data_IF_275711154527
#
_entry.id   IF_275711154527
#
_cell.length_a   1.000
_cell.length_b   1.000
_cell.length_c   1.000
_cell.angle_alpha   90.00
_cell.angle_beta   90.00
_cell.angle_gamma   90.00
#
_symmetry.space_group_name_H-M   'P 1'
#
loop_
_entity.id
_entity.type
_entity.pdbx_description
1 polymer ?
#
# COMPACT_ATOMS: atom_id res chain seq x y z
N UNK A 1 -14.36 31.93 6.56
CA UNK A 1 -14.71 32.34 8.14
C UNK A 1 -13.07 32.33 8.48
N UNK A 2 -12.93 33.87 9.41
CA UNK A 2 -11.96 33.27 10.54
C UNK A 2 -12.37 32.72 11.43
N UNK A 3 -11.36 31.72 12.41
CA UNK A 3 -11.95 31.22 13.25
C UNK A 3 -10.90 31.05 14.57
N UNK A 4 -11.83 31.80 15.47
CA UNK A 4 -11.15 31.75 17.19
C UNK A 4 -10.15 31.03 17.89
N UNK A 5 -9.82 31.22 18.34
CA UNK A 5 -8.52 30.24 18.45
C UNK A 5 -9.32 28.95 19.76
N UNK A 6 -10.49 29.50 20.69
CA UNK A 6 -11.24 28.77 21.55
C UNK A 6 -11.58 27.86 20.57
N UNK A 7 -12.18 28.04 19.24
CA UNK A 7 -12.97 26.91 18.50
C UNK A 7 -11.99 26.17 17.55
N UNK A 8 -10.66 26.05 17.01
CA UNK A 8 -10.10 25.53 16.73
C UNK A 8 -10.06 24.33 16.32
N UNK A 9 -9.60 23.89 17.88
CA UNK A 9 -9.45 22.35 18.70
C UNK A 9 -10.95 21.73 17.94
N UNK A 10 -12.28 22.35 18.10
CA UNK A 10 -13.65 21.28 18.03
C UNK A 10 -13.76 21.48 16.56
N UNK A 11 -13.32 22.70 15.37
CA UNK A 11 -13.52 22.30 14.14
C UNK A 11 -12.13 21.28 13.81
N UNK A 12 -11.27 21.48 14.27
CA UNK A 12 -9.95 19.93 13.80
C UNK A 12 -10.88 18.91 14.24
N UNK A 13 -11.26 18.34 15.37
CA UNK A 13 -11.97 17.27 15.22
C UNK A 13 -13.20 16.94 14.46
N UNK A 14 -13.76 17.97 13.90
CA UNK A 14 -15.24 18.17 13.35
C UNK A 14 -15.06 17.72 11.71
N UNK A 15 -13.60 18.33 11.34
CA UNK A 15 -12.91 17.98 10.00
C UNK A 15 -12.75 16.74 9.49
N UNK A 16 -11.83 16.15 10.92
CA UNK A 16 -11.58 14.72 11.11
C UNK A 16 -12.66 13.74 11.02
N UNK A 17 -13.66 14.09 11.50
CA UNK A 17 -14.83 13.17 11.65
C UNK A 17 -14.90 11.78 10.78
N UNK A 18 -14.88 12.34 9.18
CA UNK A 18 -14.96 11.16 8.22
C UNK A 18 -13.86 10.63 7.71
N UNK A 19 -12.85 10.63 8.76
CA UNK A 19 -11.41 9.88 8.24
C UNK A 19 -10.87 10.44 6.63
N UNK A 20 -10.97 11.38 6.14
CA UNK A 20 -10.51 11.34 4.33
C UNK A 20 -9.61 11.24 3.95
N UNK A 21 -8.85 11.48 5.23
CA UNK A 21 -7.45 10.84 5.04
C UNK A 21 -6.83 13.00 4.91
N UNK A 22 -5.07 12.76 4.77
CA UNK A 22 -4.37 14.34 4.82
C UNK A 22 -4.82 15.16 3.77
N UNK A 23 -4.62 15.08 2.68
CA UNK A 23 -5.10 16.23 1.81
C UNK A 23 -6.43 16.46 1.56
N UNK A 24 -7.01 15.57 1.68
CA UNK A 24 -9.24 15.96 1.60
C UNK A 24 -9.41 16.48 2.88
N UNK A 25 -8.60 16.35 3.92
CA UNK A 25 -9.32 17.13 5.39
C UNK A 25 -8.92 18.10 4.89
N UNK A 26 -7.99 18.66 5.05
CA UNK A 26 -7.29 19.78 4.68
C UNK A 26 -8.09 20.66 3.53
N UNK A 27 -7.72 20.13 2.39
CA UNK A 27 -9.21 21.07 0.99
C UNK A 27 -10.10 21.10 1.30
N UNK A 28 -10.81 20.27 2.69
CA UNK A 28 -11.95 20.88 2.90
C UNK A 28 -12.07 22.11 3.90
N UNK A 29 -11.30 22.20 4.91
CA UNK A 29 -11.30 22.67 5.37
C UNK A 29 -11.02 24.00 4.78
N UNK A 30 -10.01 24.54 3.60
CA UNK A 30 -9.62 24.99 3.40
C UNK A 30 -11.21 26.28 2.03
N UNK A 31 -12.20 25.67 1.93
CA UNK A 31 -12.68 25.95 1.34
C UNK A 31 -13.87 26.87 2.32
N UNK A 32 -14.12 26.79 3.14
CA UNK A 32 -15.11 27.24 4.11
C UNK A 32 -14.16 27.51 5.64
N UNK A 33 -13.29 27.64 6.18
CA UNK A 33 -12.18 27.76 7.22
C UNK A 33 -10.82 28.22 6.91
N UNK A 34 -10.42 29.23 7.88
CA UNK A 34 -9.49 29.73 8.36
C UNK A 34 -8.65 30.04 9.42
N UNK A 35 -7.30 29.95 9.83
CA UNK A 35 -6.64 30.35 10.79
C UNK A 35 -5.21 30.04 10.34
N UNK A 36 -4.04 30.74 11.03
CA UNK A 36 -2.89 30.48 11.21
C UNK A 36 -2.45 29.22 11.53
N UNK A 37 -1.79 27.86 10.75
CA UNK A 37 -1.22 26.64 11.04
C UNK A 37 -2.65 25.81 11.32
N UNK A 38 -3.54 25.80 10.27
CA UNK A 38 -4.58 25.13 10.20
C UNK A 38 -4.33 23.82 9.47
N UNK A 39 -3.54 23.94 8.73
CA UNK A 39 -2.67 22.54 7.81
C UNK A 39 -2.12 21.95 8.99
N UNK A 40 -1.02 22.84 9.74
CA UNK A 40 -0.27 21.45 10.83
C UNK A 40 -1.38 21.14 11.78
N UNK A 41 -2.34 21.76 11.98
CA UNK A 41 -2.85 21.37 13.29
C UNK A 41 -3.79 20.10 13.39
N UNK A 42 -4.64 20.04 12.13
CA UNK A 42 -5.27 19.23 10.95
C UNK A 42 -4.04 17.79 11.15
N UNK A 43 -3.01 17.87 10.20
CA UNK A 43 -1.84 17.25 9.90
C UNK A 43 -2.00 16.14 11.18
N UNK A 44 -1.44 16.67 12.36
CA UNK A 44 -1.31 16.33 13.52
C UNK A 44 -2.20 15.33 14.29
N UNK A 45 -3.57 16.32 14.27
CA UNK A 45 -4.42 15.12 14.67
C UNK A 45 -5.04 13.98 13.60
N UNK A 46 -4.60 14.08 12.24
CA UNK A 46 -4.79 12.72 11.62
C UNK A 46 -3.41 11.87 11.80
N UNK A 47 -2.42 12.15 11.90
CA UNK A 47 -1.06 11.26 12.12
C UNK A 47 -1.52 10.67 13.74
N UNK A 48 -2.03 11.59 14.66
CA UNK A 48 -2.07 10.93 15.95
C UNK A 48 -3.30 10.20 16.02
N UNK A 49 -4.31 9.62 14.57
CA UNK A 49 -5.23 8.56 14.88
C UNK A 49 -5.52 7.19 14.22
N UNK A 50 -5.74 6.46 14.86
CA UNK A 50 -5.36 4.62 14.66
C UNK A 50 -6.14 4.33 13.18
N UNK A 51 -7.16 4.89 13.40
CA UNK A 51 -7.99 4.37 12.26
C UNK A 51 -7.46 5.25 10.24
N UNK A 52 -6.92 6.18 10.59
CA UNK A 52 -6.19 6.60 9.41
C UNK A 52 -5.11 6.04 9.42
N UNK A 53 -4.27 5.99 10.15
CA UNK A 53 -2.98 4.81 10.44
C UNK A 53 -3.14 3.39 10.05
N UNK A 54 -4.09 2.91 10.18
CA UNK A 54 -4.63 1.52 9.49
C UNK A 54 -4.82 1.43 8.28
N UNK A 55 -5.70 2.30 7.86
CA UNK A 55 -6.47 2.56 6.57
C UNK A 55 -5.27 3.56 5.65
N UNK A 56 -3.55 3.94 6.05
CA UNK A 56 -2.80 4.57 5.43
C UNK A 56 -2.60 3.61 4.44
N UNK A 57 -2.17 4.18 3.25
CA UNK A 57 -1.68 3.56 2.21
C UNK A 57 -0.17 2.81 2.66
N UNK A 58 -0.17 1.59 2.26
CA UNK A 58 0.90 0.99 2.59
C UNK A 58 2.16 1.78 1.86
N UNK A 59 3.37 1.65 2.13
CA UNK A 59 4.82 1.93 1.89
C UNK A 59 4.43 1.48 0.07
N UNK A 60 5.29 2.18 -0.86
CA UNK A 60 5.26 1.63 -2.10
C UNK A 60 6.44 0.35 -1.98
N UNK A 61 5.33 -0.37 -2.42
CA UNK A 61 6.26 -2.02 -2.68
C UNK A 61 7.65 -2.06 -3.01
N UNK A 62 8.33 -2.56 -2.41
CA UNK A 62 9.93 -2.12 -3.08
C UNK A 62 9.52 -2.97 -4.34
N UNK A 63 10.54 -2.50 -5.73
CA UNK A 63 10.59 -2.88 -6.69
C UNK A 63 11.02 -4.38 -6.63
N UNK A 64 10.25 -5.23 -7.40
CA UNK A 64 10.71 -6.59 -8.09
C UNK A 64 12.29 -6.87 -8.38
N UNK A 65 12.67 -7.80 -7.40
CA UNK A 65 14.26 -7.85 -7.82
C UNK A 65 14.57 -9.25 -8.69
N UNK A 66 15.22 -8.67 -9.56
CA UNK A 66 15.11 -10.38 -10.70
C UNK A 66 16.52 -10.62 -10.18
N UNK A 67 16.55 -12.42 -10.02
CA UNK A 67 17.36 -12.52 -9.41
C UNK A 67 18.58 -13.12 -10.66
N UNK A 68 20.11 -13.44 -9.97
CA UNK A 68 20.87 -13.78 -11.30
C UNK A 68 20.30 -15.03 -11.61
N UNK A 69 21.24 -14.85 -13.98
CA UNK A 69 20.93 -16.01 -14.17
C UNK A 69 21.87 -17.35 -13.73
N UNK A 70 21.67 -18.21 -14.02
CA UNK A 70 22.57 -19.10 -13.50
C UNK A 70 23.74 -19.44 -14.78
N UNK A 71 24.51 -19.59 -14.77
CA UNK A 71 25.20 -20.00 -15.56
C UNK A 71 25.28 -21.31 -16.75
N UNK A 72 24.79 -22.11 -15.86
CA UNK A 72 24.90 -24.08 -16.82
C UNK A 72 23.27 -24.01 -16.44
N UNK A 73 23.03 -24.62 -17.61
CA UNK A 73 21.49 -25.83 -17.69
C UNK A 73 21.29 -26.56 -16.53
N UNK A 74 20.17 -26.60 -15.52
CA UNK A 74 19.35 -27.37 -14.76
C UNK A 74 20.71 -26.35 -13.51
N UNK A 75 20.80 -25.31 -13.44
CA UNK A 75 21.89 -25.07 -12.07
C UNK A 75 20.90 -24.63 -10.58
N UNK A 76 19.48 -24.31 -11.80
CA UNK A 76 18.52 -23.56 -11.08
C UNK A 76 17.27 -24.11 -11.59
N UNK A 77 16.46 -24.79 -10.70
CA UNK A 77 15.16 -25.30 -11.34
C UNK A 77 14.17 -24.63 -10.21
N UNK A 78 12.88 -24.10 -10.81
CA UNK A 78 11.66 -23.62 -10.13
C UNK A 78 10.71 -24.61 -10.41
N UNK A 79 10.21 -24.99 -9.11
CA UNK A 79 9.08 -26.28 -9.63
C UNK A 79 8.01 -25.77 -8.94
N UNK A 80 6.75 -25.85 -9.47
CA UNK A 80 5.28 -25.72 -9.07
C UNK A 80 4.56 -26.96 -9.37
N UNK A 81 2.96 -26.98 -8.86
CA UNK A 81 2.29 -27.48 -8.88
C UNK A 81 0.78 -27.40 -9.14
N UNK A 82 0.26 -28.27 -9.95
CA UNK A 82 -1.05 -27.76 -10.74
C UNK A 82 -1.67 -28.92 -10.88
N UNK A 83 -3.24 -28.54 -11.10
CA UNK A 83 -4.52 -29.23 -10.90
C UNK A 83 -5.23 -29.13 -12.38
N UNK A 84 -5.08 -29.97 -13.68
CA UNK A 84 -5.93 -30.15 -14.55
C UNK A 84 -6.76 -31.35 -15.12
N UNK A 85 -7.80 -31.28 -15.18
CA UNK A 85 -8.61 -32.41 -15.48
C UNK A 85 -8.57 -33.08 -14.50
N UNK A 86 -8.56 -32.82 -12.85
CA UNK A 86 -8.73 -34.02 -11.45
C UNK A 86 -7.52 -34.20 -11.48
N UNK A 87 -6.31 -34.55 -12.33
CA UNK A 87 -5.13 -34.82 -12.27
C UNK A 87 -4.35 -33.55 -11.58
N UNK A 88 -3.37 -33.90 -10.90
CA UNK A 88 -1.98 -33.88 -10.30
C UNK A 88 -1.13 -33.96 -11.23
N UNK A 89 -0.09 -32.66 -11.47
CA UNK A 89 0.73 -32.12 -12.45
C UNK A 89 2.29 -31.09 -11.56
N UNK A 90 3.34 -31.35 -11.25
CA UNK A 90 4.39 -30.60 -11.69
C UNK A 90 5.10 -30.37 -12.49
N UNK A 91 5.46 -29.28 -12.69
CA UNK A 91 6.11 -28.03 -13.45
C UNK A 91 7.73 -28.05 -13.31
N UNK A 92 8.89 -27.97 -13.88
CA UNK A 92 9.97 -28.05 -13.38
C UNK A 92 10.30 -26.74 -14.64
N UNK A 93 10.86 -26.19 -14.01
CA UNK A 93 11.48 -25.09 -15.45
C UNK A 93 12.83 -24.71 -14.97
N UNK A 94 14.09 -24.83 -15.96
CA UNK A 94 15.63 -24.26 -15.97
C UNK A 94 15.37 -23.47 -15.77
N UNK A 95 16.13 -22.23 -15.17
CA UNK A 95 16.32 -20.79 -14.98
C UNK A 95 17.61 -20.25 -16.33
N UNK A 96 18.02 -21.62 -16.70
CA UNK A 96 19.17 -21.03 -17.58
C UNK A 96 18.64 -20.81 -19.06
N UNK A 97 17.67 -21.97 -19.23
CA UNK A 97 16.98 -21.84 -20.84
C UNK A 97 15.52 -21.94 -20.76
N UNK A 98 14.93 -21.52 -19.65
CA UNK A 98 13.51 -21.37 -19.70
C UNK A 98 13.24 -22.89 -20.41
N UNK A 99 13.64 -23.68 -20.43
CA UNK A 99 13.29 -25.21 -20.80
C UNK A 99 12.10 -25.56 -19.83
N UNK A 100 11.19 -25.77 -19.78
CA UNK A 100 10.09 -26.94 -18.83
C UNK A 100 9.48 -28.16 -19.09
N UNK A 101 9.80 -28.71 -18.02
CA UNK A 101 9.20 -30.22 -18.28
C UNK A 101 7.73 -30.41 -17.25
N UNK A 102 7.01 -31.00 -17.51
CA UNK A 102 5.78 -31.33 -16.96
C UNK A 102 5.76 -33.05 -16.63
N UNK A 103 5.17 -33.23 -15.06
CA UNK A 103 5.37 -34.37 -14.84
C UNK A 103 3.50 -34.54 -14.18
N UNK A 104 3.28 -35.79 -14.84
CA UNK A 104 2.18 -36.31 -13.91
C UNK A 104 2.35 -36.36 -12.54
N UNK A 105 1.89 -36.34 -11.36
CA UNK A 105 1.89 -36.80 -10.04
C UNK A 105 1.17 -38.05 -10.44
#
# INVERSE_FOLDING_TARGET
VVVPRSLRTDFVKKIHLCHLGMNASIRRARDTLYWPFMATELKERIRGCQVCQELAEDQAKTPMKSHQVPYLPWERVSIDTFEYNKQQFIVMVDSYSDFFEVKKT
#
